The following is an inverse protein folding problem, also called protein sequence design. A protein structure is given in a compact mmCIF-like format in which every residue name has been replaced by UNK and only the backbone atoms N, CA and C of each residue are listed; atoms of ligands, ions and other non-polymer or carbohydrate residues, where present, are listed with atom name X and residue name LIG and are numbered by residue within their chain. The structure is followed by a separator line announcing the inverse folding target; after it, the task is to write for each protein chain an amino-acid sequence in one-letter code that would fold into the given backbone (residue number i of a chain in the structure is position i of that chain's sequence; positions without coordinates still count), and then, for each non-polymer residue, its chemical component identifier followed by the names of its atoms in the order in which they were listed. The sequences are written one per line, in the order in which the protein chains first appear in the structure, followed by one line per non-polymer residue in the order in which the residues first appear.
data_IF_841773572659
#
_entry.id   IF_841773572659
#
_cell.length_a   1.000
_cell.length_b   1.000
_cell.length_c   1.000
_cell.angle_alpha   90.00
_cell.angle_beta   90.00
_cell.angle_gamma   90.00
#
_symmetry.space_group_name_H-M   'P 1'
#
loop_
_entity.id
_entity.type
_entity.pdbx_description
1 polymer ?
#
# COMPACT_ATOMS: atom_id res chain seq x y z
N UNK A 1 -2.48 -2.46 -11.06
CA UNK A 1 -1.85 -1.94 -10.16
C UNK A 1 -3.06 -2.56 -9.51
N UNK A 2 -4.29 -2.61 -10.11
CA UNK A 2 -5.35 -3.83 -8.73
C UNK A 2 -4.11 -5.23 -8.18
N UNK A 3 -3.72 -5.63 -9.41
CA UNK A 3 -2.76 -7.29 -8.90
C UNK A 3 -2.47 -7.22 -7.34
N UNK A 4 -1.36 -6.62 -7.03
CA UNK A 4 -0.88 -6.10 -5.76
C UNK A 4 -2.13 -5.76 -4.43
N UNK A 5 -2.80 -4.96 -4.86
CA UNK A 5 -3.60 -4.54 -3.69
C UNK A 5 -4.72 -5.61 -4.02
N UNK A 6 -5.21 -6.40 -4.70
CA UNK A 6 -6.10 -7.55 -4.80
C UNK A 6 -5.57 -8.43 -3.91
N UNK A 7 -3.80 -8.82 -3.60
CA UNK A 7 -3.04 -9.77 -3.39
C UNK A 7 -3.21 -9.95 -1.88
N UNK A 8 -3.04 -8.10 -1.58
CA UNK A 8 -3.23 -7.83 -0.30
C UNK A 8 -4.39 -8.22 0.27
N UNK A 9 -5.36 -8.11 0.00
CA UNK A 9 -6.82 -8.92 0.22
C UNK A 9 -7.36 -10.30 0.51
N UNK A 10 -6.06 -11.06 -0.58
CA UNK A 10 -6.08 -12.24 -0.35
C UNK A 10 -5.01 -13.23 0.37
N UNK A 11 -4.09 -12.69 0.47
CA UNK A 11 -3.17 -13.12 0.89
C UNK A 11 -2.76 -13.39 2.52
N UNK A 12 -3.80 -12.51 3.09
CA UNK A 12 -4.00 -12.59 5.08
C UNK A 12 -4.57 -14.01 4.72
N UNK A 13 -5.15 -15.01 4.02
CA UNK A 13 -6.23 -15.51 3.78
C UNK A 13 -6.25 -17.02 4.21
N UNK A 14 -5.19 -18.26 3.27
CA UNK A 14 -5.12 -19.35 3.31
C UNK A 14 -4.42 -20.57 4.20
N UNK A 15 -3.03 -20.01 4.46
CA UNK A 15 -2.02 -20.63 5.26
C UNK A 15 -0.99 -19.64 6.26
N UNK A 16 -0.40 -20.64 7.39
CA UNK A 16 1.20 -19.92 7.84
C UNK A 16 1.93 -19.12 6.91
N UNK A 17 2.02 -20.04 5.44
CA UNK A 17 3.12 -20.08 4.48
C UNK A 17 2.38 -18.55 3.90
N UNK A 18 1.36 -18.16 3.64
CA UNK A 18 0.70 -17.16 3.00
C UNK A 18 0.96 -15.82 4.16
N UNK A 19 0.64 -16.19 5.39
CA UNK A 19 0.90 -15.11 6.16
C UNK A 19 2.12 -14.92 6.22
N UNK A 20 3.28 -15.69 6.13
CA UNK A 20 4.60 -15.45 6.09
C UNK A 20 5.20 -14.43 5.14
N UNK A 21 4.56 -15.01 4.08
CA UNK A 21 4.98 -14.07 2.28
C UNK A 21 4.68 -12.73 2.52
N UNK A 22 3.45 -12.93 2.75
CA UNK A 22 2.69 -11.10 3.46
C UNK A 22 3.78 -10.59 3.98
N UNK A 23 3.98 -10.99 5.06
CA UNK A 23 4.85 -10.41 6.38
C UNK A 23 6.21 -9.43 5.83
N UNK A 24 6.86 -11.22 5.09
CA UNK A 24 8.68 -11.10 5.01
C UNK A 24 8.68 -10.43 3.44
N UNK A 25 7.69 -10.59 2.73
CA UNK A 25 8.14 -10.16 1.48
C UNK A 25 7.11 -9.20 0.65
N UNK A 26 5.94 -9.27 0.62
CA UNK A 26 4.96 -8.14 0.48
C UNK A 26 4.84 -6.60 1.30
N UNK A 27 4.34 -6.86 2.47
CA UNK A 27 3.95 -5.98 2.98
C UNK A 27 5.27 -4.76 3.43
N UNK A 28 6.67 -5.13 2.96
CA UNK A 28 7.48 -4.26 3.01
C UNK A 28 7.68 -3.87 1.71
N UNK A 29 7.57 -4.29 0.73
CA UNK A 29 7.45 -3.89 -0.86
C UNK A 29 6.20 -2.64 -1.06
N UNK A 30 5.38 -2.99 -0.29
CA UNK A 30 4.47 -1.84 -0.92
C UNK A 30 4.63 -0.65 0.34
N UNK A 31 5.03 -0.69 1.63
CA UNK A 31 5.70 -0.06 2.46
C UNK A 31 6.48 1.07 1.72
N UNK A 32 7.13 0.22 1.02
CA UNK A 32 8.84 0.91 0.11
C UNK A 32 8.21 1.46 -0.96
N UNK A 33 6.62 1.08 -1.53
CA UNK A 33 6.30 2.06 -2.36
C UNK A 33 5.48 3.45 -2.30
N UNK A 34 4.61 2.72 -0.79
CA UNK A 34 4.10 4.11 -0.35
C UNK A 34 5.10 5.33 -0.01
N UNK A 35 6.12 4.88 0.64
CA UNK A 35 7.42 5.78 1.07
C UNK A 35 7.48 6.82 -0.37
N UNK A 36 7.65 6.23 -1.99
CA UNK A 36 8.25 6.75 -3.07
C UNK A 36 7.57 7.18 -3.28
N UNK A 37 6.35 6.87 -3.56
CA UNK A 37 4.58 7.53 -3.96
C UNK A 37 4.76 9.59 -3.21
N UNK A 38 4.96 9.13 -1.82
CA UNK A 38 4.90 10.18 -1.15
C UNK A 38 5.82 11.07 -0.95
N UNK A 39 7.59 10.50 -0.98
CA UNK A 39 8.67 11.75 -2.06
C UNK A 39 8.01 12.13 -3.16
N UNK A 40 7.40 11.48 -3.76
CA UNK A 40 7.12 11.75 -5.33
C UNK A 40 6.29 13.07 -5.48
N UNK A 41 4.82 13.17 -4.57
CA UNK A 41 4.02 13.88 -3.91
C UNK A 41 4.64 15.27 -3.26
N UNK A 42 5.57 15.10 -2.86
CA UNK A 42 6.32 16.10 -1.75
C UNK A 42 7.33 17.14 -2.65
N UNK A 43 7.52 16.21 -3.74
CA UNK A 43 8.33 17.16 -4.86
C UNK A 43 7.11 17.65 -5.72
N UNK A 44 5.72 17.78 -5.99
CA UNK A 44 5.02 18.46 -6.26
C UNK A 44 3.88 19.36 -5.38
N UNK A 45 4.64 19.42 -4.20
CA UNK A 45 3.77 20.35 -3.08
C UNK A 45 4.76 21.95 -4.10
N UNK A 46 5.86 21.76 -4.43
CA UNK A 46 6.96 23.09 -5.39
C UNK A 46 6.23 23.61 -6.09
N UNK A 47 4.99 22.61 -7.44
CA UNK A 47 4.68 23.14 -8.56
C UNK A 47 3.50 24.29 -8.50
N UNK A 48 3.69 25.40 -9.05
CA UNK A 48 3.12 26.43 -9.26
C UNK A 48 1.68 26.09 -9.70
N UNK A 49 0.53 26.70 -9.08
CA UNK A 49 -1.10 26.56 -9.14
C UNK A 49 -1.23 26.48 -10.59
N UNK A 50 -1.43 25.43 -11.38
CA UNK A 50 -1.99 25.34 -12.79
C UNK A 50 -1.34 24.53 -14.11
N UNK A 51 -0.05 23.70 -12.79
CA UNK A 51 0.62 22.76 -13.95
C UNK A 51 0.46 21.46 -13.88
N UNK A 52 -0.48 20.57 -12.79
CA UNK A 52 -0.32 19.52 -13.00
C UNK A 52 -1.55 18.77 -12.18
N UNK A 53 -2.51 19.44 -11.74
CA UNK A 53 -3.82 19.09 -11.13
C UNK A 53 -4.36 17.97 -11.22
N UNK A 54 -4.04 17.40 -12.47
CA UNK A 54 -4.74 15.88 -12.66
C UNK A 54 -3.82 14.43 -11.89
N UNK A 55 -2.63 14.72 -12.41
CA UNK A 55 -1.07 14.14 -11.89
C UNK A 55 -1.34 13.14 -10.17
N UNK A 56 -1.26 15.07 -9.48
CA UNK A 56 -1.48 14.94 -8.21
C UNK A 56 -3.16 14.36 -7.46
N UNK A 57 -3.90 14.41 -8.16
CA UNK A 57 -5.16 13.97 -8.25
C UNK A 57 -5.38 12.47 -8.22
N UNK A 58 -4.66 12.03 -8.98
CA UNK A 58 -4.45 10.22 -9.20
C UNK A 58 -3.54 9.79 -8.31
N UNK A 59 -2.55 10.26 -8.53
CA UNK A 59 -1.44 10.26 -6.94
C UNK A 59 -1.72 9.84 -5.72
N UNK A 60 -2.52 11.18 -5.26
CA UNK A 60 -3.06 10.84 -3.61
C UNK A 60 -4.25 9.56 -3.53
N UNK A 61 -4.52 9.29 -4.77
CA UNK A 61 -5.66 8.37 -4.47
C UNK A 61 -4.90 6.85 -4.78
N UNK A 62 -3.92 6.82 -5.68
CA UNK A 62 -3.08 5.91 -5.47
C UNK A 62 -2.55 5.72 -3.81
N UNK A 63 -1.79 6.95 -3.08
CA UNK A 63 -1.79 7.04 -1.57
C UNK A 63 -2.46 6.22 -0.91
N UNK A 64 -3.93 7.09 -0.80
CA UNK A 64 -4.52 6.24 0.34
C UNK A 64 -5.28 4.83 -0.12
N UNK A 65 -5.09 4.05 -1.26
CA UNK A 65 -5.82 2.95 -1.65
C UNK A 65 -4.66 2.25 -1.24
N UNK A 66 -2.85 1.96 -1.18
CA UNK A 66 -1.83 1.56 -0.70
C UNK A 66 -2.15 1.80 0.65
N UNK A 67 -2.19 2.85 1.17
CA UNK A 67 -2.04 2.82 2.80
C UNK A 67 -3.13 2.09 3.08
N UNK A 68 -4.35 2.15 2.87
CA UNK A 68 -5.62 1.06 3.34
C UNK A 68 -4.97 -0.43 3.47
N UNK A 69 -4.69 -1.04 2.00
CA UNK A 69 -4.31 -2.06 1.48
C UNK A 69 -3.19 -2.62 2.33
N UNK A 70 -2.24 -1.76 2.84
CA UNK A 70 -0.99 -2.11 3.77
C UNK A 70 -1.48 -2.16 5.52
N UNK A 71 -2.65 -1.05 6.07
CA UNK A 71 -3.56 -0.94 7.45
C UNK A 71 -4.18 -2.41 7.34
N UNK A 72 -4.97 -2.68 6.35
CA UNK A 72 -5.60 -3.97 6.35
C UNK A 72 -5.05 -5.29 6.23
N UNK A 73 -3.82 -5.66 5.48
CA UNK A 73 -2.79 -6.54 5.33
C UNK A 73 -2.48 -6.60 6.94
N UNK A 74 -2.11 -5.53 7.13
CA UNK A 74 -1.22 -5.63 9.04
C UNK A 74 -2.07 -6.38 10.02
N UNK A 75 -3.46 -5.57 10.06
CA UNK A 75 -4.52 -5.94 10.59
C UNK A 75 -4.96 -7.25 10.57
N UNK A 76 -4.86 -8.48 9.75
CA UNK A 76 -5.10 -9.32 9.52
C UNK A 76 -3.54 -10.75 9.32
N UNK A 77 -2.39 -10.10 9.45
CA UNK A 77 -0.90 -10.60 9.51
C UNK A 77 -1.39 -10.65 11.07
N UNK A 78 -0.96 -9.59 11.76
CA UNK A 78 -1.20 -9.76 13.34
C UNK A 78 -2.02 -10.10 14.37
N UNK A 79 -3.67 -10.36 13.55
CA UNK A 79 -4.49 -11.11 13.79
C UNK A 79 -3.93 -12.24 14.54
N UNK A 80 -2.45 -12.80 15.50
CA UNK A 80 -2.74 -14.17 16.05
C UNK A 80 -4.54 -15.13 15.84
N UNK A 81 -4.80 -15.78 15.54
CA UNK A 81 -5.88 -16.41 15.89
C UNK A 81 -5.24 -17.58 17.02
N UNK A 82 -5.39 -16.87 18.16
CA UNK A 82 -5.59 -17.34 19.49
C UNK A 82 -6.66 -18.81 19.48
N UNK A 83 -6.33 -20.08 19.33
CA UNK A 83 -6.56 -21.05 19.20
C UNK A 83 -6.21 -22.18 20.36
#
# INVERSE_FOLDING_TARGET
MSDQIDLCYCAAYENAGARWNMREVTLPALRKRLAELRQCLAKFEDVPEGMERFGEAAMLREEDELARAIAYAEARVGSEVVA
#
